data_IF_363035298138
#
_entry.id   IF_363035298138
#
_cell.length_a   1.000
_cell.length_b   1.000
_cell.length_c   1.000
_cell.angle_alpha   90.00
_cell.angle_beta   90.00
_cell.angle_gamma   90.00
#
_symmetry.space_group_name_H-M   'P 1'
#
loop_
_entity.id
_entity.type
_entity.pdbx_description
1 polymer ?
#
# COMPACT_ATOMS: atom_id res chain seq x y z
N UNK A 1 -4.95 9.15 17.53
CA UNK A 1 -5.16 9.54 16.09
C UNK A 1 -3.33 8.42 16.20
N UNK A 2 -3.07 7.38 15.21
CA UNK A 2 -1.68 6.55 15.54
C UNK A 2 -1.07 7.26 14.33
N UNK A 3 0.60 7.85 14.58
CA UNK A 3 1.60 8.34 13.45
C UNK A 3 2.16 6.79 12.50
N UNK A 4 1.47 5.85 12.63
CA UNK A 4 1.61 5.10 11.89
C UNK A 4 1.77 5.06 10.23
N UNK A 5 2.63 4.43 9.31
CA UNK A 5 2.47 4.43 7.58
C UNK A 5 4.06 3.96 7.24
N UNK A 6 4.75 4.65 6.27
CA UNK A 6 5.52 3.75 5.98
C UNK A 6 6.89 4.76 6.69
N UNK A 7 7.85 4.13 6.91
CA UNK A 7 9.42 4.52 7.20
C UNK A 7 10.08 3.91 6.09
N UNK A 8 11.23 5.00 5.85
CA UNK A 8 12.41 3.99 4.52
C UNK A 8 13.91 4.84 5.21
N UNK A 9 14.70 3.67 5.27
CA UNK A 9 15.95 4.46 5.70
C UNK A 9 16.95 3.85 4.63
N UNK A 10 17.38 4.92 3.92
CA UNK A 10 18.73 4.66 2.87
C UNK A 10 19.91 6.02 3.73
N UNK A 11 21.10 4.92 3.90
CA UNK A 11 22.17 5.65 4.24
C UNK A 11 22.91 5.89 5.47
N UNK A 12 21.73 5.40 6.46
CA UNK A 12 21.26 6.03 8.14
C UNK A 12 20.25 6.99 7.86
N UNK A 13 19.55 7.48 7.27
CA UNK A 13 18.92 8.51 7.12
C UNK A 13 17.30 8.39 6.84
N UNK A 14 16.66 8.83 7.94
CA UNK A 14 15.21 7.74 7.53
C UNK A 14 13.89 9.04 7.18
N UNK A 15 13.09 8.62 6.37
CA UNK A 15 12.14 9.30 5.72
C UNK A 15 11.05 8.60 6.10
N UNK A 16 9.90 9.34 6.65
CA UNK A 16 8.76 8.75 7.11
C UNK A 16 7.10 9.29 6.74
N UNK A 17 6.65 8.85 5.87
CA UNK A 17 5.39 9.12 5.36
C UNK A 17 4.09 8.59 6.45
N UNK A 18 3.44 9.32 6.37
CA UNK A 18 2.30 9.39 7.25
C UNK A 18 0.88 10.06 6.56
N UNK A 19 -0.07 10.15 7.37
CA UNK A 19 -1.60 10.51 6.06
C UNK A 19 -1.65 12.38 6.73
N UNK A 20 -0.67 12.67 7.29
CA UNK A 20 -0.43 13.83 7.46
C UNK A 20 0.67 14.60 6.37
N UNK A 21 1.60 14.29 5.95
CA UNK A 21 2.70 14.46 4.80
C UNK A 21 2.76 13.83 3.86
N UNK A 22 1.54 13.43 3.68
CA UNK A 22 1.44 12.32 2.15
C UNK A 22 0.27 11.32 2.12
N UNK A 23 -0.23 11.06 0.91
CA UNK A 23 -1.46 10.29 0.73
C UNK A 23 -1.81 8.95 1.17
N UNK A 24 -0.78 8.58 2.04
CA UNK A 24 -1.04 7.54 2.81
C UNK A 24 -2.79 7.67 3.58
N UNK A 25 -3.86 6.54 3.19
CA UNK A 25 -4.87 6.28 3.43
C UNK A 25 -5.52 5.95 5.32
N UNK A 26 -4.56 5.54 5.39
CA UNK A 26 -4.24 4.73 6.95
C UNK A 26 -3.08 4.37 7.06
N UNK A 27 -3.04 4.45 8.48
CA UNK A 27 -1.67 4.75 9.15
C UNK A 27 -1.74 3.64 9.91
N UNK A 28 -1.90 2.34 9.34
CA UNK A 28 -1.94 0.37 9.76
C UNK A 28 -1.68 -0.10 8.41
N UNK A 29 -0.28 0.25 8.12
CA UNK A 29 0.39 -0.79 6.72
C UNK A 29 0.07 -2.34 7.54
N UNK A 30 -0.48 -3.11 7.24
CA UNK A 30 -0.52 -4.63 7.20
C UNK A 30 0.45 -5.40 6.00
N UNK A 31 1.16 -4.95 5.41
CA UNK A 31 1.65 -5.47 4.26
C UNK A 31 2.63 -4.80 3.15
N UNK A 32 3.63 -5.31 2.83
CA UNK A 32 4.25 -4.57 1.75
C UNK A 32 5.14 -5.64 0.85
N UNK A 33 5.05 -5.43 -0.12
CA UNK A 33 5.37 -6.06 -1.42
C UNK A 33 6.42 -5.58 -2.27
N UNK A 34 7.26 -5.58 -3.08
CA UNK A 34 8.22 -5.27 -4.02
C UNK A 34 8.37 -6.22 -4.90
N UNK A 35 7.23 -5.39 -6.06
CA UNK A 35 7.36 -6.09 -7.30
C UNK A 35 8.70 -6.05 -8.37
N UNK A 36 9.46 -6.68 -9.17
CA UNK A 36 10.03 -7.28 -9.87
C UNK A 36 10.42 -5.68 -10.82
N UNK A 37 9.66 -4.96 -10.78
CA UNK A 37 10.14 -3.01 -11.37
C UNK A 37 10.25 -2.37 -10.32
N UNK A 38 10.25 -2.72 -9.49
CA UNK A 38 11.12 -2.05 -7.92
C UNK A 38 9.89 -1.03 -7.29
N UNK A 39 8.63 -1.86 -7.82
CA UNK A 39 7.35 -0.52 -7.49
C UNK A 39 6.86 -1.42 -5.62
N UNK A 40 6.76 -0.17 -4.84
CA UNK A 40 6.43 -0.92 -3.43
C UNK A 40 4.74 -1.04 -3.51
N UNK A 41 4.25 -1.87 -2.99
CA UNK A 41 2.84 -2.00 -2.90
C UNK A 41 2.71 -2.21 -1.06
N UNK A 42 1.71 -1.42 -0.58
CA UNK A 42 1.73 -1.81 0.57
C UNK A 42 0.27 -1.97 1.05
N UNK A 43 -0.44 -3.54 1.87
CA UNK A 43 -1.49 -3.30 1.90
C UNK A 43 -2.14 -2.47 3.56
N UNK A 44 -3.25 -1.81 3.45
CA UNK A 44 -3.71 -0.90 4.38
C UNK A 44 -5.25 -0.97 4.70
N UNK A 45 -5.40 -0.71 5.97
CA UNK A 45 -7.01 -0.80 6.48
C UNK A 45 -7.98 -0.04 5.58
N UNK A 46 -7.48 0.82 4.70
CA UNK A 46 -8.02 1.73 3.39
C UNK A 46 -7.60 2.05 2.38
N UNK A 47 -7.43 0.94 1.72
CA UNK A 47 -6.86 0.56 0.53
C UNK A 47 -5.72 -0.17 0.37
N UNK A 48 -4.76 -0.27 -0.95
CA UNK A 48 -3.65 -0.19 -1.30
C UNK A 48 -3.26 1.06 -1.82
N UNK A 49 -1.84 0.73 -1.12
CA UNK A 49 -0.59 2.41 -1.91
C UNK A 49 0.32 1.67 -2.65
N UNK A 50 0.34 2.32 -3.85
CA UNK A 50 1.10 2.06 -5.08
C UNK A 50 2.65 3.19 -4.87
N UNK A 51 3.81 2.53 -4.89
CA UNK A 51 4.45 4.15 -4.42
C UNK A 51 5.68 3.45 -5.44
N UNK A 52 6.36 4.70 -5.79
CA UNK A 52 6.80 4.50 -6.93
C UNK A 52 8.18 5.41 -7.34
N UNK A 53 9.10 5.28 -6.78
CA UNK A 53 10.33 7.04 -6.87
C UNK A 53 9.81 7.98 -5.73
N UNK A 54 9.11 7.26 -4.52
CA UNK A 54 8.55 8.37 -3.26
C UNK A 54 7.28 8.39 -3.81
N UNK A 55 6.94 8.55 -4.90
CA UNK A 55 5.85 9.54 -5.18
C UNK A 55 4.14 8.15 -4.38
N UNK A 56 3.30 8.37 -3.69
CA UNK A 56 2.56 7.79 -3.28
C UNK A 56 0.93 7.89 -3.75
N UNK A 57 0.35 6.93 -4.30
CA UNK A 57 -0.87 6.93 -4.98
C UNK A 57 -1.60 5.55 -4.31
N UNK A 58 -2.95 6.17 -3.64
CA UNK A 58 -3.66 5.58 -2.73
C UNK A 58 -4.75 4.50 -4.19
N UNK A 59 -5.03 3.27 -4.24
CA UNK A 59 -5.71 2.37 -4.64
C UNK A 59 -6.95 1.75 -4.19
N UNK A 60 -8.20 2.63 -4.57
CA UNK A 60 -9.45 2.19 -3.94
C UNK A 60 -9.89 1.12 -4.89
N UNK A 61 -10.61 0.08 -4.48
CA UNK A 61 -11.26 -1.01 -5.16
C UNK A 61 -12.80 -0.88 -5.41
N UNK A 62 -13.60 -0.39 -4.45
CA UNK A 62 -15.06 -0.05 -3.93
C UNK A 62 -15.16 1.62 -4.01
N UNK A 63 -15.93 1.94 -4.39
CA UNK A 63 -16.47 3.50 -3.64
C UNK A 63 -17.72 3.43 -2.77
N UNK A 64 -17.75 4.52 -2.29
CA UNK A 64 -18.86 4.69 -1.07
C UNK A 64 -18.19 4.59 0.31
N UNK A 65 -18.52 4.13 1.47
CA UNK A 65 -18.38 3.86 2.42
C UNK A 65 -18.57 3.19 3.04
N UNK A 66 -17.64 1.79 1.88
CA UNK A 66 -17.38 0.32 2.56
C UNK A 66 -15.63 0.56 2.85
N UNK A 67 -15.11 0.04 3.68
CA UNK A 67 -13.52 -0.09 4.05
C UNK A 67 -13.31 -1.12 3.24
N UNK A 68 -11.94 -0.04 2.20
CA UNK A 68 -11.30 -0.64 1.10
C UNK A 68 -10.20 -1.65 2.02
N UNK A 69 -10.30 -2.73 3.27
CA UNK A 69 -9.32 -3.29 3.62
C UNK A 69 -8.67 -4.41 3.08
N UNK A 70 -7.57 -3.85 2.49
CA UNK A 70 -6.05 -4.90 1.83
C UNK A 70 -5.48 -5.01 2.78
N UNK A 71 -5.31 -6.69 3.05
CA UNK A 71 -5.16 -7.84 4.32
C UNK A 71 -3.46 -8.29 4.20
N UNK A 72 -3.19 -8.35 2.65
CA UNK A 72 -1.97 -8.97 1.74
C UNK A 72 -2.16 -8.79 0.62
N UNK A 73 -0.58 -8.70 -0.30
CA UNK A 73 -0.36 -8.52 -1.61
C UNK A 73 0.73 -9.50 -1.56
N UNK A 74 0.89 -10.09 -2.88
CA UNK A 74 1.64 -11.31 -3.33
C UNK A 74 1.73 -10.11 -4.66
N UNK A 75 3.18 -10.18 -5.27
CA UNK A 75 3.48 -10.49 -6.63
C UNK A 75 4.24 -11.42 -7.76
N UNK A 76 3.83 -11.89 -8.59
CA UNK A 76 4.15 -12.85 -9.40
C UNK A 76 4.29 -12.40 -10.94
N UNK A 77 5.69 -11.56 -11.36
CA UNK A 77 5.69 -11.35 -12.54
C UNK A 77 5.05 -10.59 -12.70
N UNK A 78 3.60 -10.23 -13.95
CA UNK A 78 3.48 -8.83 -13.91
C UNK A 78 1.91 -9.09 -13.18
N UNK A 79 1.62 -9.95 -12.39
CA UNK A 79 0.52 -10.02 -11.81
C UNK A 79 0.96 -9.39 -10.21
N UNK A 80 0.08 -9.12 -9.47
CA UNK A 80 -0.77 -8.82 -8.69
C UNK A 80 -1.70 -9.37 -7.84
N UNK A 81 -1.56 -9.97 -6.62
CA UNK A 81 -2.57 -10.68 -6.12
C UNK A 81 -2.96 -10.23 -4.48
N UNK A 82 -4.25 -9.80 -4.56
CA UNK A 82 -4.44 -8.92 -2.92
C UNK A 82 -5.80 -9.37 -2.47
N UNK A 83 -5.31 -9.90 -1.16
CA UNK A 83 -6.60 -10.38 -0.22
C UNK A 83 -7.11 -9.07 0.35
N UNK A 84 -8.33 -9.01 0.44
CA UNK A 84 -9.25 -7.96 0.49
C UNK A 84 -10.54 -8.63 1.73
N UNK A 85 -10.85 -7.64 2.69
CA UNK A 85 -11.69 -8.50 3.38
C UNK A 85 -12.81 -8.41 2.81
N UNK A 86 -13.03 -8.15 1.11
CA UNK A 86 -14.70 -8.68 0.25
C UNK A 86 -13.78 -9.35 -1.24
N UNK A 87 -13.10 -10.35 -0.75
CA UNK A 87 -12.59 -11.56 -1.58
C UNK A 87 -10.78 -10.87 -2.19
N UNK A 88 -10.56 -11.85 -3.10
CA UNK A 88 -9.62 -11.91 -3.90
C UNK A 88 -9.65 -10.87 -4.90
N UNK A 89 -8.54 -10.12 -4.96
CA UNK A 89 -8.52 -9.33 -6.47
C UNK A 89 -6.82 -9.74 -7.26
N UNK A 90 -7.08 -9.79 -8.60
CA UNK A 90 -6.07 -10.03 -9.27
C UNK A 90 -5.97 -8.73 -10.39
N UNK A 91 -4.68 -8.07 -10.15
CA UNK A 91 -4.24 -7.50 -11.03
C UNK A 91 -3.21 -7.44 -12.53
N UNK A 92 -3.36 -7.10 -13.24
CA UNK A 92 -2.26 -7.22 -14.69
C UNK A 92 -1.74 -6.15 -14.62
N UNK A 93 -0.41 -6.17 -14.71
CA UNK A 93 0.34 -4.70 -14.95
C UNK A 93 0.87 -4.66 -16.47
#
# INVERSE_FOLDING_TARGET
>A
MGNGGLSIIENDKWTHFNRTNSKIPDHMVRDIEIDNNGTIWMATNNGMIKMVNDKIEPIYFREGMYKNTVLDIETEGSIIWVATNFGLIKITQ
#
